data_IF_275995793332
#
_entry.id   IF_275995793332
#
_cell.length_a   1.000
_cell.length_b   1.000
_cell.length_c   1.000
_cell.angle_alpha   90.00
_cell.angle_beta   90.00
_cell.angle_gamma   90.00
#
_symmetry.space_group_name_H-M   'P 1'
#
loop_
_entity.id
_entity.type
_entity.pdbx_description
1 polymer ?
#
# COMPACT_ATOMS: atom_id res chain seq x y z
N UNK A 1 35.22 -13.56 12.79
CA UNK A 1 34.70 -11.94 12.52
C UNK A 1 34.61 -11.69 11.77
N UNK A 2 35.02 -11.63 10.45
CA UNK A 2 34.73 -11.41 9.03
C UNK A 2 33.01 -11.91 8.57
N UNK A 3 32.46 -13.08 8.91
CA UNK A 3 31.44 -12.86 8.58
C UNK A 3 29.95 -12.26 9.63
N UNK A 4 30.29 -12.49 11.04
CA UNK A 4 29.83 -10.85 11.62
C UNK A 4 29.37 -9.95 11.20
N UNK A 5 30.73 -9.63 10.68
CA UNK A 5 30.64 -8.03 10.08
C UNK A 5 29.85 -7.79 8.93
N UNK A 6 29.89 -8.85 8.11
CA UNK A 6 29.01 -9.00 7.05
C UNK A 6 27.29 -8.79 7.39
N UNK A 7 27.22 -9.99 7.75
CA UNK A 7 25.69 -9.92 8.79
C UNK A 7 24.93 -8.84 9.12
N UNK A 8 25.94 -8.37 10.36
CA UNK A 8 25.62 -7.40 10.42
C UNK A 8 25.05 -6.03 9.63
N UNK A 9 25.74 -5.81 8.84
CA UNK A 9 25.95 -5.09 7.46
C UNK A 9 24.91 -5.25 6.61
N UNK A 10 24.66 -6.44 6.35
CA UNK A 10 23.56 -6.64 6.18
C UNK A 10 22.25 -6.44 6.22
N UNK A 11 22.00 -6.55 7.96
CA UNK A 11 20.97 -6.33 8.69
C UNK A 11 20.68 -4.57 8.73
N UNK A 12 21.65 -4.24 9.01
CA UNK A 12 21.46 -2.28 8.65
C UNK A 12 20.92 -1.99 7.05
N UNK A 13 21.13 -2.83 6.29
CA UNK A 13 20.29 -2.01 4.92
C UNK A 13 19.09 -2.94 4.76
N UNK A 14 18.28 -4.00 5.86
CA UNK A 14 17.47 -4.45 5.57
C UNK A 14 16.57 -3.40 5.98
N UNK A 15 16.58 -2.13 6.04
CA UNK A 15 15.46 -1.27 6.62
C UNK A 15 15.06 -0.10 5.69
N UNK A 16 15.12 -0.45 4.24
CA UNK A 16 14.64 -0.38 3.44
C UNK A 16 13.60 0.19 3.29
N UNK A 17 12.55 -0.34 3.53
CA UNK A 17 11.08 -0.41 3.13
C UNK A 17 9.94 0.25 4.57
N UNK A 18 10.05 1.46 4.08
CA UNK A 18 8.92 2.42 4.90
C UNK A 18 7.81 2.87 4.10
N UNK A 19 6.49 2.49 4.82
CA UNK A 19 5.15 2.79 3.97
C UNK A 19 4.85 4.53 4.47
N UNK A 20 5.15 5.16 3.05
CA UNK A 20 4.94 6.95 3.24
C UNK A 20 2.97 6.78 4.21
N UNK A 21 3.69 8.25 5.35
CA UNK A 21 2.25 8.14 5.93
C UNK A 21 1.69 9.25 5.06
N UNK A 22 0.69 8.81 4.21
CA UNK A 22 -0.58 9.54 3.22
C UNK A 22 -1.53 9.95 4.34
N UNK A 23 -1.80 11.42 4.81
CA UNK A 23 -3.05 11.42 4.85
C UNK A 23 -4.19 11.53 4.17
N UNK A 24 -3.99 11.31 2.62
CA UNK A 24 -5.32 11.80 1.88
C UNK A 24 -4.34 10.49 0.87
N UNK A 25 -5.16 9.66 -0.18
CA UNK A 25 -4.57 8.83 -0.86
C UNK A 25 -5.99 9.07 -2.06
N UNK A 26 -5.49 9.52 -3.31
CA UNK A 26 -6.69 10.00 -4.26
C UNK A 26 -6.43 8.53 -5.48
N UNK A 27 -7.76 7.55 -5.44
CA UNK A 27 -7.83 6.89 -6.65
C UNK A 27 -8.75 7.03 -7.78
N UNK A 28 -8.51 7.04 -8.93
CA UNK A 28 -9.68 6.97 -10.04
C UNK A 28 -9.96 5.70 -10.02
N UNK A 29 -11.44 5.69 -9.86
CA UNK A 29 -12.22 4.58 -10.70
C UNK A 29 -13.30 4.18 -11.52
N UNK A 30 -13.47 3.21 -12.15
CA UNK A 30 -14.93 3.40 -13.09
C UNK A 30 -15.91 2.45 -12.27
N UNK A 31 -16.86 3.41 -11.59
CA UNK A 31 -17.54 2.79 -10.89
C UNK A 31 -18.76 1.94 -11.14
N UNK A 32 -18.66 0.98 -12.35
CA UNK A 32 -19.72 0.78 -13.42
C UNK A 32 -19.60 -0.81 -12.91
N UNK A 33 -18.79 -1.23 -12.27
CA UNK A 33 -18.55 -2.82 -12.23
C UNK A 33 -18.68 -3.48 -10.63
N UNK A 34 -20.22 -3.58 -10.48
CA UNK A 34 -20.57 -4.46 -9.64
C UNK A 34 -20.31 -6.23 -9.36
N UNK A 35 -19.87 -6.63 -8.38
CA UNK A 35 -19.70 -5.98 -6.86
C UNK A 35 -18.29 -5.40 -6.21
N UNK A 36 -17.44 -5.29 -7.24
CA UNK A 36 -15.99 -4.86 -7.14
C UNK A 36 -15.88 -3.24 -7.08
N UNK A 37 -16.69 -2.74 -8.09
CA UNK A 37 -16.29 -0.99 -7.93
C UNK A 37 -17.75 -0.59 -8.50
N UNK A 38 -18.41 0.20 -7.40
CA UNK A 38 -19.90 0.66 -8.11
C UNK A 38 -20.24 2.29 -7.42
N UNK A 39 -21.58 3.06 -7.44
CA UNK A 39 -21.87 3.92 -6.21
C UNK A 39 -23.30 3.34 -6.06
N UNK A 40 -23.14 3.72 -4.29
CA UNK A 40 -24.75 3.60 -3.48
C UNK A 40 -25.17 5.00 -4.03
N UNK A 41 -26.43 4.54 -3.63
CA UNK A 41 -27.48 5.64 -3.13
C UNK A 41 -27.26 7.36 -3.18
N UNK A 42 -26.06 7.36 -2.44
CA UNK A 42 -26.11 8.44 -1.74
C UNK A 42 -24.35 9.20 -2.44
N UNK A 43 -24.28 8.66 -4.08
CA UNK A 43 -23.22 8.57 -4.93
C UNK A 43 -21.70 8.02 -4.28
N UNK A 44 -21.34 7.35 -3.42
CA UNK A 44 -19.94 7.60 -2.84
C UNK A 44 -20.06 5.79 -3.64
N UNK A 45 -18.38 5.78 -3.59
CA UNK A 45 -17.98 4.48 -4.30
C UNK A 45 -17.74 3.38 -3.29
N UNK A 46 -18.23 2.09 -3.56
CA UNK A 46 -18.46 1.16 -2.57
C UNK A 46 -18.12 -0.02 -3.57
N UNK A 47 -17.59 -1.25 -2.71
CA UNK A 47 -16.99 -2.55 -3.66
C UNK A 47 -15.78 -3.23 -2.92
N UNK A 48 -15.58 -4.01 -3.29
CA UNK A 48 -14.05 -5.29 -2.68
C UNK A 48 -12.53 -4.25 -2.69
N UNK A 49 -12.54 -3.94 -4.10
CA UNK A 49 -11.11 -3.01 -4.76
C UNK A 49 -11.00 -1.60 -4.40
#
# INVERSE_FOLDING_TARGET
MKKLVLSVALACLAVGAHAKDWSTIRFGVDASYPPFESKDASGKVVGFD
#
